data_IF_630618504164
#
_entry.id   IF_630618504164
#
_cell.length_a   1.000
_cell.length_b   1.000
_cell.length_c   1.000
_cell.angle_alpha   90.00
_cell.angle_beta   90.00
_cell.angle_gamma   90.00
#
_symmetry.space_group_name_H-M   'P 1'
#
loop_
_entity.id
_entity.type
_entity.pdbx_description
1 polymer ?
#
# COMPACT_ATOMS: atom_id res chain seq x y z
N UNK A 1 -6.31 46.61 -18.41
CA UNK A 1 -7.15 45.70 -18.88
C UNK A 1 -6.08 44.43 -17.83
N UNK A 2 -7.25 43.84 -17.52
CA UNK A 2 -7.17 42.81 -16.07
C UNK A 2 -6.51 41.83 -17.12
N UNK A 3 -5.21 41.33 -16.58
CA UNK A 3 -4.40 39.60 -16.75
C UNK A 3 -5.65 39.08 -15.55
N UNK A 4 -7.02 38.42 -15.27
CA UNK A 4 -7.09 38.06 -14.40
C UNK A 4 -6.38 36.51 -14.85
N UNK A 5 -5.66 36.65 -13.73
CA UNK A 5 -5.01 35.44 -13.05
C UNK A 5 -6.04 34.43 -12.08
N UNK A 6 -6.78 34.08 -12.17
CA UNK A 6 -7.74 33.01 -11.48
C UNK A 6 -6.93 32.37 -10.45
N UNK A 7 -6.24 32.51 -8.65
CA UNK A 7 -6.09 31.57 -7.99
C UNK A 7 -7.01 30.33 -7.86
N UNK A 8 -6.95 29.42 -8.19
CA UNK A 8 -8.61 28.37 -8.00
C UNK A 8 -8.25 27.18 -9.52
N UNK A 9 -6.97 26.95 -9.69
CA UNK A 9 -6.96 25.54 -10.50
C UNK A 9 -5.77 24.82 -9.66
N UNK A 10 -5.63 24.62 -8.79
CA UNK A 10 -5.41 23.38 -8.20
C UNK A 10 -6.70 22.14 -8.00
N UNK A 11 -8.15 22.10 -8.74
CA UNK A 11 -9.25 22.01 -8.92
C UNK A 11 -9.23 20.80 -9.38
N UNK A 12 -8.91 19.45 -9.27
CA UNK A 12 -10.17 18.60 -9.58
C UNK A 12 -9.64 17.88 -11.49
N UNK A 13 -7.76 18.35 -11.44
CA UNK A 13 -7.19 17.91 -12.98
C UNK A 13 -6.18 17.66 -12.58
N UNK A 14 -4.96 17.93 -11.46
CA UNK A 14 -4.34 16.65 -10.72
C UNK A 14 -5.01 15.47 -10.22
N UNK A 15 -6.16 15.66 -9.38
CA UNK A 15 -6.72 14.43 -9.55
C UNK A 15 -7.13 13.49 -10.65
N UNK A 16 -7.12 13.70 -11.48
CA UNK A 16 -7.74 13.28 -12.65
C UNK A 16 -6.92 13.18 -13.74
N UNK A 17 -5.61 13.44 -14.00
CA UNK A 17 -4.60 13.22 -15.16
C UNK A 17 -3.53 12.78 -14.27
N UNK A 18 -3.74 12.27 -12.94
CA UNK A 18 -2.93 11.20 -12.23
C UNK A 18 -4.27 10.00 -11.01
N UNK A 19 -4.88 9.29 -11.51
CA UNK A 19 -5.54 8.22 -11.57
C UNK A 19 -4.47 6.85 -11.92
N UNK A 20 -2.91 7.50 -11.35
CA UNK A 20 -2.13 6.49 -11.22
C UNK A 20 -2.67 5.00 -11.46
N UNK A 21 -2.83 4.13 -12.33
CA UNK A 21 -3.53 2.95 -11.89
C UNK A 21 -2.80 1.77 -11.32
N UNK A 22 -1.60 2.44 -10.59
CA UNK A 22 -1.03 2.06 -9.57
C UNK A 22 -1.57 2.56 -7.79
N UNK A 23 -2.56 3.58 -7.79
CA UNK A 23 -2.83 3.83 -6.76
C UNK A 23 -4.35 3.23 -6.35
N UNK A 24 -5.02 2.84 -7.69
CA UNK A 24 -6.12 2.17 -7.53
C UNK A 24 -5.52 0.83 -7.00
N UNK A 25 -4.44 0.18 -8.10
CA UNK A 25 -4.15 -1.20 -7.11
C UNK A 25 -3.45 -1.61 -6.12
N UNK A 26 -3.17 -0.45 -5.57
CA UNK A 26 -2.65 -0.25 -4.20
C UNK A 26 -3.57 -0.43 -2.69
N UNK A 27 -4.65 0.49 -3.32
CA UNK A 27 -5.50 0.78 -2.57
C UNK A 27 -6.49 -0.23 -2.45
N UNK A 28 -6.87 -0.93 -3.72
CA UNK A 28 -7.86 -2.21 -3.74
C UNK A 28 -7.38 -3.35 -3.34
N UNK A 29 -5.58 -3.75 -2.81
CA UNK A 29 -5.00 -4.47 -2.38
C UNK A 29 -4.74 -4.07 -0.60
N UNK A 30 -5.00 -3.08 -0.20
CA UNK A 30 -4.98 -3.01 1.01
C UNK A 30 -5.94 -3.46 1.24
N UNK A 31 -7.68 -3.27 1.06
CA UNK A 31 -8.64 -3.60 1.08
C UNK A 31 -8.64 -5.08 0.94
N UNK A 32 -8.19 -5.78 -0.44
CA UNK A 32 -7.97 -7.06 -0.34
C UNK A 32 -7.44 -7.76 0.88
N UNK A 33 -6.60 -7.56 1.09
CA UNK A 33 -5.52 -8.04 2.16
C UNK A 33 -6.17 -8.22 3.99
N UNK A 34 -6.90 -7.03 4.02
CA UNK A 34 -7.40 -6.61 5.03
C UNK A 34 -8.62 -7.70 5.26
N UNK A 35 -9.88 -7.40 4.36
CA UNK A 35 -10.68 -8.83 4.17
C UNK A 35 -10.38 -9.98 4.01
N UNK A 36 -9.31 -10.37 3.45
CA UNK A 36 -8.60 -11.70 3.52
C UNK A 36 -8.11 -12.39 4.67
N UNK A 37 -7.22 -11.38 5.40
CA UNK A 37 -6.68 -11.45 6.72
C UNK A 37 -7.75 -11.98 8.18
N UNK A 38 -8.95 -10.86 7.55
CA UNK A 38 -10.45 -11.14 8.78
C UNK A 38 -10.95 -12.63 8.24
N UNK A 39 -11.03 -12.73 6.87
CA UNK A 39 -12.52 -14.08 6.80
C UNK A 39 -10.92 -15.19 7.09
N UNK A 40 -10.18 -15.74 6.73
CA UNK A 40 -9.09 -15.91 7.43
C UNK A 40 -9.22 -16.50 8.65
N UNK A 41 -8.56 -15.70 9.71
CA UNK A 41 -9.77 -15.70 11.04
C UNK A 41 -10.97 -16.58 11.72
N UNK A 42 -11.67 -15.72 10.70
CA UNK A 42 -12.83 -16.43 10.93
C UNK A 42 -13.61 -18.20 10.69
N UNK A 43 -12.59 -18.32 9.52
CA UNK A 43 -12.38 -19.97 9.00
C UNK A 43 -11.58 -20.76 9.99
N UNK A 44 -10.77 -19.91 11.00
CA UNK A 44 -10.38 -21.13 11.66
C UNK A 44 -11.39 -20.93 13.02
N UNK A 45 -11.93 -19.96 13.35
CA UNK A 45 -12.97 -20.15 14.70
C UNK A 45 -14.03 -21.35 13.91
N UNK A 46 -14.07 -21.46 13.24
CA UNK A 46 -15.22 -21.81 12.22
C UNK A 46 -14.89 -23.31 12.82
N UNK A 47 -13.81 -23.56 12.17
CA UNK A 47 -13.07 -25.39 12.06
C UNK A 47 -12.44 -25.63 13.32
N UNK A 48 -11.75 -24.68 14.22
CA UNK A 48 -11.80 -24.72 15.91
C UNK A 48 -13.16 -25.11 16.41
N UNK A 49 -14.33 -24.76 16.71
CA UNK A 49 -15.74 -24.90 16.84
C UNK A 49 -16.04 -25.99 16.62
N UNK A 50 -16.36 -26.28 14.76
CA UNK A 50 -16.63 -27.53 14.73
C UNK A 50 -15.34 -28.60 15.27
N UNK A 51 -14.24 -28.86 15.39
CA UNK A 51 -13.01 -29.99 15.76
C UNK A 51 -13.49 -29.83 16.77
N UNK A 52 -13.97 -28.84 18.23
CA UNK A 52 -14.34 -29.17 19.70
C UNK A 52 -16.35 -29.90 19.68
N UNK A 53 -17.14 -29.47 18.76
CA UNK A 53 -17.85 -30.47 18.51
C UNK A 53 -17.80 -31.56 17.46
N UNK A 54 -17.16 -32.29 17.29
CA UNK A 54 -16.36 -33.30 17.36
C UNK A 54 -16.81 -34.57 17.69
N UNK A 55 -16.51 -34.34 19.26
CA UNK A 55 -17.02 -35.40 20.00
C UNK A 55 -16.59 -36.71 19.75
N UNK A 56 -15.26 -36.76 19.11
CA UNK A 56 -14.59 -37.50 19.00
C UNK A 56 -14.99 -38.85 17.25
N UNK A 57 -15.71 -38.55 17.30
CA UNK A 57 -15.93 -38.87 15.88
C UNK A 57 -15.10 -38.67 14.28
N UNK A 58 -13.84 -39.63 13.81
CA UNK A 58 -13.31 -39.15 13.26
C UNK A 58 -13.35 -38.23 11.77
N UNK A 59 -14.89 -39.12 11.31
CA UNK A 59 -15.31 -37.96 9.76
C UNK A 59 -15.17 -36.65 10.16
N UNK A 60 -16.13 -35.90 11.75
CA UNK A 60 -15.97 -34.49 11.73
C UNK A 60 -14.88 -33.93 11.94
N UNK A 61 -13.60 -34.92 12.88
CA UNK A 61 -12.18 -34.15 13.16
C UNK A 61 -11.46 -33.86 11.75
N UNK A 62 -11.55 -34.82 10.74
CA UNK A 62 -10.57 -34.77 9.93
C UNK A 62 -10.91 -33.68 8.47
N UNK A 63 -12.90 -33.65 8.83
CA UNK A 63 -12.94 -32.45 8.26
C UNK A 63 -13.08 -31.17 8.97
N UNK A 64 -13.06 -31.06 10.22
CA UNK A 64 -13.01 -29.92 10.42
C UNK A 64 -10.87 -29.42 10.69
N UNK A 65 -10.46 -30.22 11.22
CA UNK A 65 -8.82 -29.89 10.67
C UNK A 65 -8.18 -29.85 9.27
N UNK A 66 -9.58 -30.21 8.02
CA UNK A 66 -9.03 -30.13 7.37
C UNK A 66 -9.63 -27.95 7.00
N UNK A 67 -10.61 -27.99 7.71
CA UNK A 67 -11.07 -26.66 7.20
C UNK A 67 -9.83 -25.65 7.75
N UNK A 68 -9.20 -25.79 9.11
CA UNK A 68 -8.36 -25.18 9.94
C UNK A 68 -6.95 -25.28 9.10
N UNK A 69 -6.79 -26.43 8.46
CA UNK A 69 -5.70 -26.27 7.52
C UNK A 69 -5.37 -25.18 6.19
N UNK A 70 -6.60 -25.44 6.35
CA UNK A 70 -7.24 -24.59 4.66
C UNK A 70 -7.16 -22.95 4.78
N UNK A 71 -7.21 -22.36 6.32
CA UNK A 71 -7.55 -21.36 6.53
C UNK A 71 -5.98 -20.85 7.20
N UNK A 72 -5.30 -21.45 7.91
CA UNK A 72 -3.64 -21.62 8.24
C UNK A 72 -2.96 -21.08 6.76
N UNK A 73 -2.90 -22.03 5.41
CA UNK A 73 -2.51 -21.69 4.13
C UNK A 73 -3.20 -20.64 3.56
N UNK A 74 -4.74 -20.28 4.12
CA UNK A 74 -4.87 -18.73 3.18
C UNK A 74 -4.08 -17.77 4.00
N UNK A 75 -3.62 -17.88 4.85
CA UNK A 75 -2.87 -16.93 5.78
C UNK A 75 -1.82 -16.60 5.44
N UNK A 76 -1.24 -17.82 5.31
CA UNK A 76 0.39 -17.68 4.49
C UNK A 76 0.68 -16.78 4.24
N UNK A 77 -0.24 -17.10 2.41
CA UNK A 77 -0.40 -16.82 1.21
C UNK A 77 -0.81 -15.31 1.71
N UNK A 78 -1.56 -15.00 2.06
CA UNK A 78 -2.05 -13.51 2.35
C UNK A 78 -0.51 -12.74 3.01
N UNK A 79 0.18 -13.51 4.00
CA UNK A 79 1.64 -12.76 4.37
C UNK A 79 2.37 -12.68 3.25
N UNK A 80 2.58 -14.02 2.21
CA UNK A 80 3.42 -13.72 1.70
C UNK A 80 3.12 -13.23 0.34
N UNK A 81 2.05 -12.80 -0.27
CA UNK A 81 1.55 -12.20 -1.04
C UNK A 81 1.97 -10.59 -0.98
N UNK A 82 2.00 -10.19 0.26
CA UNK A 82 2.40 -8.50 0.66
C UNK A 82 3.73 -8.10 -0.41
N UNK A 83 4.47 -9.42 0.10
CA UNK A 83 6.49 -9.25 0.40
C UNK A 83 6.39 -9.14 -1.81
N UNK A 84 5.49 -9.83 -2.14
CA UNK A 84 5.40 -10.06 -4.17
C UNK A 84 5.59 -9.11 -4.18
N UNK A 85 4.05 -8.35 -4.08
CA UNK A 85 3.63 -7.30 -4.40
C UNK A 85 4.22 -6.02 -4.14
N UNK A 86 4.81 -5.71 -3.17
CA UNK A 86 5.92 -4.59 -3.08
C UNK A 86 7.09 -4.89 -3.50
N UNK A 87 7.28 -5.85 -3.85
CA UNK A 87 8.38 -6.21 -4.79
C UNK A 87 8.37 -5.96 -6.78
N UNK A 88 6.67 -6.29 -6.63
CA UNK A 88 6.53 -6.26 -8.06
C UNK A 88 5.94 -4.53 -8.11
N UNK A 89 5.55 -3.86 -7.02
CA UNK A 89 4.68 -2.21 -7.23
C UNK A 89 6.46 -1.60 -7.79
N UNK A 90 7.55 -2.18 -7.01
CA UNK A 90 8.98 -1.38 -6.88
C UNK A 90 8.91 -1.56 -8.54
N UNK A 91 9.29 -2.96 -8.97
CA UNK A 91 9.95 -3.59 -9.81
C UNK A 91 8.97 -2.93 -11.66
N UNK A 92 7.65 -2.33 -11.19
CA UNK A 92 6.50 -1.21 -12.61
C UNK A 92 7.28 -0.45 -12.22
N UNK A 93 8.39 0.57 -11.46
CA UNK A 93 8.66 1.83 -11.55
C UNK A 93 8.48 2.79 -10.90
N UNK A 94 7.61 2.41 -10.27
CA UNK A 94 6.62 3.52 -9.01
C UNK A 94 7.90 3.25 -8.03
N UNK A 95 8.43 4.28 -7.76
CA UNK A 95 9.53 4.39 -6.20
C UNK A 95 7.81 5.29 -4.96
N UNK A 96 7.55 3.79 -4.98
CA UNK A 96 6.19 4.16 -3.64
C UNK A 96 6.75 4.60 -2.23
N UNK A 97 8.08 5.12 -2.16
CA UNK A 97 9.14 5.17 -0.83
C UNK A 97 10.03 5.92 -1.38
N UNK A 98 10.06 7.12 -2.36
CA UNK A 98 10.44 7.97 -2.85
C UNK A 98 10.06 9.46 -2.48
N UNK A 99 8.96 9.46 -1.71
CA UNK A 99 8.81 11.32 -1.52
C UNK A 99 9.21 11.40 -0.22
N UNK A 100 10.28 10.64 0.12
CA UNK A 100 10.70 11.96 1.07
C UNK A 100 12.33 12.32 1.30
N UNK A 101 12.92 12.46 0.17
CA UNK A 101 14.32 12.99 0.16
C UNK A 101 14.22 14.69 0.27
N UNK A 102 14.74 14.95 1.91
CA UNK A 102 14.94 16.01 2.04
C UNK A 102 15.98 16.81 1.09
N UNK A 103 17.01 15.93 0.39
CA UNK A 103 18.05 16.23 -0.09
C UNK A 103 17.67 17.45 -1.38
N UNK A 104 16.68 17.18 -1.80
CA UNK A 104 16.17 17.72 -3.23
C UNK A 104 15.93 19.16 -2.73
N UNK A 105 15.50 19.03 -1.42
CA UNK A 105 14.97 20.42 -0.50
C UNK A 105 15.96 21.34 -0.37
N UNK A 106 17.18 20.85 0.16
CA UNK A 106 18.76 21.59 0.85
C UNK A 106 19.44 21.81 -0.61
N UNK A 107 19.69 21.17 -1.32
CA UNK A 107 19.85 21.40 -2.92
C UNK A 107 19.37 22.50 -3.72
N UNK A 108 17.87 22.61 -3.62
CA UNK A 108 17.16 24.25 -3.44
C UNK A 108 17.43 25.28 -3.10
N UNK A 109 17.24 25.03 -1.70
CA UNK A 109 18.32 25.93 -0.75
C UNK A 109 19.52 26.47 -0.77
N UNK A 110 19.92 25.57 -1.26
CA UNK A 110 22.10 26.04 -1.23
C UNK A 110 22.12 26.51 -2.55
N UNK A 111 21.31 25.82 -3.47
CA UNK A 111 21.09 26.87 -4.61
C UNK A 111 20.97 28.02 -5.18
N UNK A 112 20.00 28.46 -4.36
CA UNK A 112 19.42 29.84 -4.15
C UNK A 112 20.35 30.75 -3.17
N UNK A 113 21.20 29.81 -2.14
CA UNK A 113 21.79 30.86 -1.11
C UNK A 113 23.40 30.62 -2.22
N UNK A 114 23.72 29.53 -2.62
CA UNK A 114 25.12 30.10 -3.81
C UNK A 114 24.58 30.52 -4.73
N UNK A 115 23.50 30.97 -5.11
CA UNK A 115 23.06 32.01 -6.80
C UNK A 115 23.06 33.68 -6.05
N UNK A 116 22.64 33.40 -4.59
CA UNK A 116 22.81 35.01 -3.64
C UNK A 116 24.28 35.33 -3.50
N UNK A 117 24.84 34.49 -3.30
CA UNK A 117 26.54 34.68 -2.42
C UNK A 117 27.31 35.13 -2.93
N UNK A 118 26.91 35.21 -4.68
CA UNK A 118 28.10 35.67 -5.81
C UNK A 118 27.96 37.14 -6.39
N UNK A 119 26.95 37.65 -6.24
CA UNK A 119 26.33 39.30 -6.40
C UNK A 119 27.31 39.99 -5.41
N UNK A 120 28.26 40.07 -4.50
CA UNK A 120 28.97 41.27 -3.83
C UNK A 120 30.56 41.41 -4.08
N UNK A 121 31.20 40.78 -4.95
CA UNK A 121 32.42 40.96 -4.92
C UNK A 121 33.36 41.37 -6.54
N UNK A 122 32.32 42.18 -7.22
CA UNK A 122 33.32 43.31 -7.90
C UNK A 122 32.51 44.89 -8.45
N UNK A 123 33.81 45.66 -8.19
CA UNK A 123 33.77 46.86 -7.56
C UNK A 123 32.91 47.61 -6.60
#
# INVERSE_FOLDING_TARGET
MASITEPGSGSIIDAAENYNVLEIINRGLAYAIIIAGFLSVVFIFIGGISFILSGGQEDKIKTAVSTIRYAIIGLIVTILATVIIGTVGKAMGLDIIKYINFGDIIDTITNITSDSGSTRSLD
#
